data_IF_438836312487
#
_entry.id   IF_438836312487
#
_cell.length_a   1.000
_cell.length_b   1.000
_cell.length_c   1.000
_cell.angle_alpha   90.00
_cell.angle_beta   90.00
_cell.angle_gamma   90.00
#
_symmetry.space_group_name_H-M   'P 1'
#
loop_
_entity.id
_entity.type
_entity.pdbx_description
1 polymer ?
#
# COMPACT_ATOMS: atom_id res chain seq x y z
N UNK A 1 4.51 17.44 -4.50
CA UNK A 1 5.18 15.87 -4.93
C UNK A 1 5.62 15.86 -3.05
N UNK A 2 4.62 14.29 -2.57
CA UNK A 2 5.42 14.23 -1.58
C UNK A 2 5.49 12.63 -1.59
N UNK A 3 6.85 12.51 -0.84
CA UNK A 3 7.22 10.87 -0.94
C UNK A 3 7.45 10.58 0.53
N UNK A 4 7.23 9.42 0.95
CA UNK A 4 7.57 9.08 2.11
C UNK A 4 8.46 7.69 1.96
N UNK A 5 9.55 7.15 2.70
CA UNK A 5 9.80 5.81 2.56
C UNK A 5 10.08 5.78 3.73
N UNK A 6 10.16 4.70 4.19
CA UNK A 6 10.20 4.24 6.25
C UNK A 6 10.57 2.52 5.76
N UNK A 7 12.31 2.37 6.00
CA UNK A 7 12.49 1.32 5.95
C UNK A 7 12.69 0.48 7.55
N UNK A 8 11.75 -0.54 7.24
CA UNK A 8 11.47 -1.29 8.69
C UNK A 8 12.60 -2.57 8.70
N UNK A 9 13.50 -2.77 10.05
CA UNK A 9 13.77 -3.87 9.73
C UNK A 9 13.41 -5.08 9.69
N UNK A 10 14.43 -6.16 9.16
CA UNK A 10 14.50 -7.47 8.48
C UNK A 10 14.13 -7.14 7.01
N UNK A 11 14.13 -6.52 6.51
CA UNK A 11 14.66 -5.85 4.67
C UNK A 11 13.07 -5.49 4.19
N UNK A 12 12.48 -5.17 5.12
CA UNK A 12 11.30 -4.29 4.79
C UNK A 12 11.11 -3.10 4.49
N UNK A 13 9.71 -2.67 4.12
CA UNK A 13 9.60 -1.05 3.30
C UNK A 13 8.35 -1.03 3.31
N UNK A 14 8.03 0.59 3.88
CA UNK A 14 6.79 0.90 3.47
C UNK A 14 7.15 2.12 2.65
N UNK A 15 6.56 2.61 1.42
CA UNK A 15 6.80 3.64 0.79
C UNK A 15 5.46 4.29 0.62
N UNK A 16 5.17 5.31 1.18
CA UNK A 16 3.88 6.12 0.70
C UNK A 16 4.10 7.48 -0.39
N UNK A 17 3.67 7.56 -1.27
CA UNK A 17 3.85 8.70 -2.31
C UNK A 17 2.48 9.02 -2.60
N UNK A 18 2.27 10.79 -3.14
CA UNK A 18 1.43 11.33 -2.96
C UNK A 18 1.53 12.61 -3.91
N UNK A 19 0.68 12.62 -4.73
CA UNK A 19 0.86 13.83 -6.24
C UNK A 19 -0.86 14.71 -5.76
N UNK A 20 -0.76 16.19 -5.16
CA UNK A 20 -1.38 16.86 -5.97
C UNK A 20 -3.17 16.53 -5.83
N UNK A 21 -3.62 15.64 -5.06
CA UNK A 21 -5.09 15.50 -4.40
C UNK A 21 -5.31 14.44 -5.94
N UNK A 22 -4.24 14.10 -6.89
CA UNK A 22 -4.54 13.10 -8.60
C UNK A 22 -4.25 11.91 -8.23
N UNK A 23 -3.08 11.47 -7.52
CA UNK A 23 -2.52 10.14 -7.59
C UNK A 23 -2.11 10.06 -6.36
N UNK A 24 -2.14 8.67 -5.33
CA UNK A 24 -1.41 8.01 -4.32
C UNK A 24 -1.16 6.89 -4.32
N UNK A 25 -0.24 6.20 -3.64
CA UNK A 25 0.52 4.98 -3.73
C UNK A 25 0.85 4.52 -1.96
N UNK A 26 0.31 3.39 -1.42
CA UNK A 26 1.29 2.85 -0.07
C UNK A 26 1.56 1.66 -0.78
N UNK A 27 2.44 1.13 -0.43
CA UNK A 27 3.08 -0.12 -0.79
C UNK A 27 3.55 -0.91 0.70
N UNK A 28 3.70 -2.05 0.32
CA UNK A 28 4.55 -2.44 1.84
C UNK A 28 5.21 -3.67 1.04
N UNK A 29 6.93 -3.61 0.61
CA UNK A 29 7.88 -4.05 0.31
C UNK A 29 8.96 -5.46 1.08
N UNK A 30 8.70 -6.69 0.95
CA UNK A 30 9.99 -7.32 1.24
C UNK A 30 11.00 -7.29 0.67
N UNK A 31 12.19 -6.86 0.95
CA UNK A 31 13.64 -6.68 -0.30
C UNK A 31 12.91 -6.28 -1.52
N UNK A 32 12.79 -7.44 -2.61
CA UNK A 32 12.47 -7.29 -4.27
C UNK A 32 11.09 -7.25 -3.82
N UNK A 33 10.19 -7.98 -3.53
CA UNK A 33 8.72 -8.03 -3.32
C UNK A 33 7.87 -7.66 -3.10
N UNK A 34 6.71 -7.61 -3.97
CA UNK A 34 6.05 -6.25 -3.52
C UNK A 34 4.81 -7.37 -3.19
N UNK A 35 4.63 -6.80 -1.53
CA UNK A 35 3.47 -7.92 -0.86
C UNK A 35 2.18 -7.47 -1.00
N UNK A 36 1.86 -6.02 -0.86
CA UNK A 36 0.69 -5.08 -0.84
C UNK A 36 1.09 -3.68 -1.21
N UNK A 37 0.23 -3.43 -2.07
CA UNK A 37 0.20 -1.96 -3.03
C UNK A 37 -1.12 -1.47 -3.08
N UNK A 38 -1.73 -0.28 -2.45
CA UNK A 38 -3.15 0.52 -2.13
C UNK A 38 -2.50 1.34 -3.42
N UNK A 39 -3.06 1.82 -4.93
CA UNK A 39 -2.65 2.96 -5.44
C UNK A 39 -4.74 3.27 -5.75
N UNK A 40 -4.21 4.76 -6.08
CA UNK A 40 -5.43 5.30 -6.52
C UNK A 40 -4.77 6.40 -7.76
N UNK A 41 -5.93 6.66 -8.60
CA UNK A 41 -5.97 8.15 -9.39
C UNK A 41 -7.35 8.38 -9.98
N UNK A 42 -7.58 9.29 -9.43
CA UNK A 42 -8.95 10.02 -9.84
C UNK A 42 -9.82 9.03 -8.74
N UNK A 43 -10.84 8.53 -9.36
CA UNK A 43 -11.89 7.71 -8.88
C UNK A 43 -11.40 6.52 -8.93
N UNK A 44 -10.55 5.86 -9.56
CA UNK A 44 -9.95 4.56 -9.70
C UNK A 44 -9.02 4.09 -8.49
N UNK A 45 -9.45 3.09 -8.25
CA UNK A 45 -8.79 2.87 -7.16
C UNK A 45 -8.16 0.96 -6.71
N UNK A 46 -6.78 0.93 -6.85
CA UNK A 46 -6.48 -0.62 -7.06
C UNK A 46 -5.56 -1.35 -5.65
N UNK A 47 -6.17 -2.29 -4.78
CA UNK A 47 -5.77 -2.91 -4.42
C UNK A 47 -4.99 -4.35 -5.01
N UNK A 48 -3.14 -4.31 -4.71
CA UNK A 48 -2.74 -4.94 -5.15
C UNK A 48 -2.22 -6.14 -3.67
N UNK A 49 -2.47 -7.78 -3.31
CA UNK A 49 -2.01 -8.53 -2.58
C UNK A 49 -1.05 -9.36 -3.28
N UNK A 50 0.18 -9.85 -2.61
CA UNK A 50 1.04 -10.64 -3.75
C UNK A 50 0.75 -11.06 -4.76
N UNK A 51 0.76 -9.59 -5.91
CA UNK A 51 0.58 -9.95 -6.94
C UNK A 51 -0.60 -9.71 -8.01
N UNK A 52 -1.68 -9.78 -7.30
CA UNK A 52 -2.82 -9.95 -7.37
C UNK A 52 -3.59 -8.64 -7.33
N UNK A 53 -3.64 -7.80 -8.25
CA UNK A 53 -4.29 -6.79 -8.11
C UNK A 53 -6.28 -6.97 -8.13
N UNK A 54 -7.10 -6.26 -7.48
CA UNK A 54 -8.17 -6.00 -7.64
C UNK A 54 -8.87 -4.87 -7.39
N UNK A 55 -9.80 -4.12 -8.18
CA UNK A 55 -10.59 -2.86 -7.58
C UNK A 55 -10.99 -3.04 -6.34
N UNK A 56 -10.52 -1.66 -5.63
CA UNK A 56 -10.69 -1.34 -4.14
C UNK A 56 -11.39 0.05 -4.20
N UNK A 57 -12.19 -0.09 -3.25
CA UNK A 57 -13.20 1.30 -2.88
C UNK A 57 -13.24 1.46 -1.28
N UNK A 58 -12.62 2.96 -0.84
CA UNK A 58 -12.79 2.94 0.52
C UNK A 58 -13.63 4.13 0.84
N UNK A 59 -14.06 4.40 1.86
CA UNK A 59 -15.23 5.64 2.69
C UNK A 59 -14.32 6.41 3.15
N UNK A 60 -13.23 5.97 3.51
CA UNK A 60 -12.40 6.95 4.64
C UNK A 60 -10.81 6.92 4.11
N UNK A 61 -10.14 8.02 4.84
CA UNK A 61 -8.82 7.91 4.82
C UNK A 61 -8.25 6.31 5.80
N UNK A 62 -8.94 6.78 7.41
CA UNK A 62 -8.77 5.75 8.17
C UNK A 62 -9.20 4.46 7.80
N UNK A 63 -10.23 4.20 7.01
CA UNK A 63 -10.66 2.59 6.53
C UNK A 63 -9.27 2.05 5.21
N UNK A 64 -8.94 3.28 4.83
CA UNK A 64 -8.11 2.74 3.83
C UNK A 64 -6.41 2.41 4.95
N UNK A 65 -6.09 3.29 5.82
CA UNK A 65 -5.12 3.10 6.68
C UNK A 65 -5.09 1.51 7.27
N UNK A 66 -6.16 1.21 8.14
CA UNK A 66 -6.73 -0.07 8.46
C UNK A 66 -6.94 -1.25 7.61
N UNK A 67 -6.90 -1.08 6.03
CA UNK A 67 -7.29 -2.35 5.32
C UNK A 67 -5.51 -2.25 5.12
N UNK A 68 -4.92 -1.37 4.74
CA UNK A 68 -3.42 -1.39 4.31
C UNK A 68 -2.45 -2.19 6.02
N UNK A 69 -3.16 -1.51 6.63
CA UNK A 69 -2.15 -2.55 8.07
C UNK A 69 -2.28 -3.81 7.77
N UNK A 70 -3.39 -3.93 7.88
CA UNK A 70 -4.41 -5.80 8.46
C UNK A 70 -3.74 -6.30 7.05
N UNK A 71 -3.67 -6.03 5.79
CA UNK A 71 -3.49 -7.05 4.87
C UNK A 71 -1.65 -6.75 5.29
N UNK A 72 -0.90 -5.55 5.44
CA UNK A 72 0.90 -6.00 5.61
C UNK A 72 0.96 -6.72 6.94
N UNK A 73 0.42 -6.85 7.55
CA UNK A 73 0.12 -7.89 8.85
C UNK A 73 -0.08 -9.22 8.49
N UNK A 74 -0.80 -9.29 7.58
CA UNK A 74 -1.28 -11.32 7.08
C UNK A 74 -0.27 -11.30 6.10
N UNK A 75 0.72 -10.05 5.58
CA UNK A 75 1.57 -10.48 4.31
C UNK A 75 2.83 -11.04 5.32
N UNK A 76 3.24 -10.29 6.50
CA UNK A 76 3.95 -10.66 7.79
C UNK A 76 3.96 -11.94 8.16
N UNK A 77 2.51 -12.58 8.11
CA UNK A 77 2.26 -13.43 8.92
C UNK A 77 2.49 -15.15 8.38
N UNK A 78 2.80 -14.58 6.81
CA UNK A 78 2.86 -16.43 6.07
C UNK A 78 3.65 -16.05 5.10
N UNK A 79 5.05 -15.10 5.02
CA UNK A 79 6.27 -15.43 4.92
C UNK A 79 7.38 -16.05 5.83
#
# INVERSE_FOLDING_TARGET
MFEECVVLGNGFSTKISFLHGKRYSLSFRSQENLLVEYKGEGRKHVRTLRGRASAYEFKSVEQLRYDFERDAEDALRQG
#
